data_IF_778428196859
#
_entry.id   IF_778428196859
#
_cell.length_a   1.000
_cell.length_b   1.000
_cell.length_c   1.000
_cell.angle_alpha   90.00
_cell.angle_beta   90.00
_cell.angle_gamma   90.00
#
_symmetry.space_group_name_H-M   'P 1'
#
loop_
_entity.id
_entity.type
_entity.pdbx_description
1 polymer ?
#
# COMPACT_ATOMS: atom_id res chain seq x y z
N UNK A 1 11.16 4.55 -4.14
CA UNK A 1 10.15 5.05 -4.14
C UNK A 1 9.94 3.30 -2.60
N UNK A 2 9.69 3.83 -1.76
CA UNK A 2 9.89 3.33 -0.10
C UNK A 2 8.55 2.19 0.15
N UNK A 3 7.38 2.80 -0.58
CA UNK A 3 6.16 1.93 -0.03
C UNK A 3 6.84 0.81 -1.51
N UNK A 4 6.66 0.92 -2.33
CA UNK A 4 6.72 -0.19 -3.47
C UNK A 4 8.01 -0.86 -3.04
N UNK A 5 8.99 -0.65 -2.36
CA UNK A 5 10.15 -1.60 -2.07
C UNK A 5 9.85 -2.40 -1.07
N UNK A 6 8.65 -2.03 -0.09
CA UNK A 6 8.06 -2.35 1.09
C UNK A 6 7.26 -3.77 0.65
N UNK A 7 6.18 -3.37 -0.29
CA UNK A 7 5.40 -4.20 -0.61
C UNK A 7 6.26 -5.76 -1.70
N UNK A 8 7.02 -4.95 -2.15
CA UNK A 8 7.59 -6.30 -2.94
C UNK A 8 8.41 -7.20 -2.29
N UNK A 9 9.34 -6.12 -0.83
CA UNK A 9 10.17 -7.42 0.03
C UNK A 9 8.73 -8.40 0.64
N UNK A 10 7.84 -7.72 0.90
CA UNK A 10 6.68 -8.52 1.58
C UNK A 10 6.35 -9.66 0.90
N UNK A 11 6.08 -9.59 -0.22
CA UNK A 11 5.69 -10.25 -1.39
C UNK A 11 6.49 -11.49 -1.41
N UNK A 12 7.84 -11.43 -1.32
CA UNK A 12 9.16 -12.15 -1.51
C UNK A 12 9.44 -13.32 -0.26
N UNK A 13 8.90 -12.42 0.86
CA UNK A 13 9.29 -13.31 2.37
C UNK A 13 7.66 -14.80 2.13
N UNK A 14 7.07 -14.86 1.11
CA UNK A 14 6.05 -15.27 1.27
C UNK A 14 5.80 -16.24 2.73
N UNK A 15 4.62 -14.99 3.25
CA UNK A 15 3.92 -14.96 4.40
C UNK A 15 2.45 -15.82 3.92
N UNK A 16 2.11 -16.83 4.45
CA UNK A 16 1.21 -17.26 4.48
C UNK A 16 -0.20 -16.40 4.88
N UNK A 17 -1.15 -15.95 3.71
CA UNK A 17 -2.01 -14.54 3.83
C UNK A 17 -3.38 -15.39 4.95
N UNK A 18 -3.52 -15.07 6.39
CA UNK A 18 -4.38 -15.24 7.16
C UNK A 18 -5.26 -13.59 6.87
N UNK A 19 -4.83 -12.92 6.26
CA UNK A 19 -5.44 -11.44 6.57
C UNK A 19 -6.74 -10.93 5.12
N UNK A 20 -7.23 -9.63 4.86
CA UNK A 20 -7.68 -9.25 4.14
C UNK A 20 -6.86 -8.59 3.24
N UNK A 21 -7.12 -8.10 1.78
CA UNK A 21 -8.31 -9.17 1.03
C UNK A 21 -8.57 -10.54 0.89
N UNK A 22 -9.35 -11.06 0.65
CA UNK A 22 -9.91 -12.31 0.75
C UNK A 22 -9.23 -13.26 -0.44
N UNK A 23 -8.91 -12.08 -1.73
CA UNK A 23 -8.11 -12.93 -2.71
C UNK A 23 -6.83 -13.71 -2.05
N UNK A 24 -6.37 -13.31 -0.79
CA UNK A 24 -5.11 -13.86 -0.35
C UNK A 24 -4.13 -13.71 -1.18
N UNK A 25 -3.44 -12.84 -1.34
CA UNK A 25 -2.09 -11.90 -2.59
C UNK A 25 -2.44 -13.03 -3.97
N UNK A 26 -3.79 -12.75 -4.40
CA UNK A 26 -3.98 -13.65 -5.72
C UNK A 26 -4.16 -15.20 -5.19
N UNK A 27 -4.04 -15.58 -4.48
CA UNK A 27 -3.95 -17.02 -4.76
C UNK A 27 -5.92 -17.98 -4.32
N UNK A 28 -6.51 -17.00 -3.86
CA UNK A 28 -8.03 -17.21 -3.88
C UNK A 28 -8.69 -17.17 -4.88
N UNK A 29 -7.95 -15.97 -5.50
CA UNK A 29 -9.05 -15.27 -6.65
C UNK A 29 -9.31 -15.88 -7.63
N UNK A 30 -10.33 -15.82 -8.40
CA UNK A 30 -11.10 -16.49 -9.36
C UNK A 30 -10.36 -15.93 -10.82
N UNK A 31 -10.04 -17.07 -11.47
CA UNK A 31 -9.58 -16.68 -12.53
C UNK A 31 -9.58 -15.24 -13.27
N UNK A 32 -10.90 -15.11 -13.20
CA UNK A 32 -11.20 -13.61 -14.60
C UNK A 32 -10.50 -12.30 -13.84
N UNK A 33 -10.72 -12.37 -12.33
CA UNK A 33 -10.53 -11.21 -11.32
C UNK A 33 -8.92 -11.34 -11.62
N UNK A 34 -7.68 -12.54 -11.46
CA UNK A 34 -6.69 -12.53 -11.88
C UNK A 34 -6.34 -12.01 -13.40
N UNK A 35 -7.06 -12.58 -14.65
CA UNK A 35 -6.79 -11.76 -15.56
C UNK A 35 -6.63 -10.38 -15.78
N UNK A 36 -7.37 -9.77 -15.11
CA UNK A 36 -7.72 -8.61 -15.31
C UNK A 36 -6.82 -7.77 -14.57
N UNK A 37 -6.87 -8.07 -13.56
CA UNK A 37 -5.68 -7.29 -12.97
C UNK A 37 -4.19 -7.87 -12.90
N UNK A 38 -4.14 -9.03 -13.59
CA UNK A 38 -2.84 -9.17 -14.22
C UNK A 38 -1.73 -9.51 -12.32
N UNK A 39 -0.73 -8.77 -12.91
CA UNK A 39 0.57 -9.04 -11.94
C UNK A 39 0.07 -8.01 -10.45
N UNK A 40 -0.32 -7.35 -10.92
CA UNK A 40 -1.10 -6.17 -9.62
C UNK A 40 -1.58 -6.83 -8.18
N UNK A 41 -2.73 -7.84 -8.38
CA UNK A 41 -3.09 -8.47 -7.47
C UNK A 41 -2.71 -8.69 -6.34
N UNK A 42 -1.03 -9.88 -6.36
CA UNK A 42 -0.39 -10.10 -5.32
C UNK A 42 0.38 -8.76 -4.47
N UNK A 43 0.00 -7.43 -4.55
CA UNK A 43 0.11 -6.12 -4.58
C UNK A 43 -0.87 -5.79 -3.36
N UNK A 44 -1.84 -5.71 -3.75
CA UNK A 44 -3.14 -5.37 -3.32
C UNK A 44 -3.14 -6.12 -1.90
N UNK A 45 -2.66 -5.17 -0.68
CA UNK A 45 -2.81 -5.76 0.76
C UNK A 45 -3.43 -4.44 1.75
N UNK A 46 -3.92 -4.66 2.93
CA UNK A 46 -4.48 -3.93 3.69
C UNK A 46 -3.39 -3.42 4.68
N UNK A 47 -3.39 -2.52 5.36
CA UNK A 47 -2.65 -1.68 6.74
C UNK A 47 -2.36 -3.31 7.65
N UNK A 48 -0.95 -2.87 8.08
CA UNK A 48 -0.45 -4.42 9.13
C UNK A 48 1.02 -4.12 8.98
N UNK A 49 1.59 -4.62 10.15
CA UNK A 49 2.97 -4.31 10.81
C UNK A 49 3.86 -4.34 9.92
N UNK A 50 3.96 -4.97 8.98
CA UNK A 50 5.22 -5.09 8.11
C UNK A 50 5.07 -3.79 7.12
N UNK A 51 3.82 -3.40 6.65
CA UNK A 51 3.26 -1.87 5.75
C UNK A 51 2.99 -0.66 5.95
N UNK A 52 3.54 -0.55 7.35
CA UNK A 52 2.72 0.86 8.15
C UNK A 52 1.60 1.29 8.01
N UNK A 53 1.51 2.00 8.43
CA UNK A 53 -0.55 2.33 8.68
C UNK A 53 -0.94 3.95 8.64
N UNK A 54 -1.19 3.71 7.60
CA UNK A 54 -1.80 5.81 6.93
C UNK A 54 -2.04 6.49 7.94
N UNK A 55 -3.33 6.15 8.83
CA UNK A 55 -3.63 7.25 10.33
C UNK A 55 -2.34 7.53 10.78
N UNK A 56 -1.04 6.68 11.51
CA UNK A 56 -0.16 6.70 12.41
C UNK A 56 1.27 6.56 11.41
N UNK A 57 1.64 6.94 10.16
CA UNK A 57 2.88 6.49 9.12
C UNK A 57 3.98 6.98 10.34
N UNK A 58 4.80 5.93 10.67
CA UNK A 58 5.90 5.66 11.13
C UNK A 58 7.04 4.95 10.65
N UNK A 59 6.74 4.21 9.59
CA UNK A 59 7.76 3.56 8.95
C UNK A 59 7.65 4.20 7.27
N UNK A 60 7.68 3.13 5.97
CA UNK A 60 7.65 3.36 5.02
C UNK A 60 6.66 4.32 4.24
N UNK A 61 5.39 4.45 4.90
CA UNK A 61 4.32 5.61 4.08
C UNK A 61 4.83 6.64 5.09
N UNK A 62 5.54 7.02 6.04
CA UNK A 62 6.16 7.99 6.31
C UNK A 62 7.40 8.51 5.19
N UNK A 63 8.17 8.16 5.26
CA UNK A 63 8.86 8.31 4.44
C UNK A 63 8.46 8.42 2.88
N UNK A 64 7.80 8.15 2.48
CA UNK A 64 6.56 8.12 1.40
C UNK A 64 6.36 9.75 1.43
N UNK A 65 5.99 10.21 2.33
CA UNK A 65 4.88 11.42 2.38
C UNK A 65 6.05 12.29 2.46
N UNK A 66 7.18 11.83 3.08
CA UNK A 66 8.37 12.77 3.13
C UNK A 66 9.20 13.44 1.61
N UNK A 67 9.39 12.07 1.20
CA UNK A 67 9.71 12.29 -0.28
C UNK A 67 9.02 13.08 -1.42
N UNK A 68 7.29 12.61 -1.34
CA UNK A 68 6.87 13.67 -1.48
C UNK A 68 6.67 15.02 -1.42
N UNK A 69 6.91 15.26 -0.36
CA UNK A 69 7.03 16.87 0.22
C UNK A 69 8.14 17.36 -0.23
N UNK A 70 9.45 16.98 -0.32
CA UNK A 70 10.53 17.30 -0.86
C UNK A 70 10.23 17.37 -2.45
N UNK A 71 9.91 16.31 -3.26
CA UNK A 71 9.56 17.24 -4.24
C UNK A 71 8.74 17.77 -4.78
N UNK A 72 7.89 18.40 -4.00
CA UNK A 72 7.00 19.22 -4.38
C UNK A 72 7.52 20.81 -3.44
N UNK A 73 8.30 20.55 -2.74
CA UNK A 73 8.61 21.71 -2.23
C UNK A 73 8.04 22.18 -1.33
N UNK A 74 7.11 21.30 -0.60
CA UNK A 74 6.24 21.57 0.55
C UNK A 74 6.85 21.24 1.93
N UNK A 75 6.06 21.69 3.02
CA UNK A 75 6.97 21.31 4.38
C UNK A 75 6.64 20.49 4.95
N UNK A 76 5.25 19.49 4.33
CA UNK A 76 4.65 18.46 4.58
C UNK A 76 3.44 17.88 3.56
N UNK A 77 3.38 16.79 3.38
CA UNK A 77 2.52 15.75 2.91
C UNK A 77 1.83 14.89 3.40
N UNK A 78 0.61 14.97 3.27
CA UNK A 78 -0.15 13.70 4.01
C UNK A 78 -1.02 13.12 2.76
N UNK A 79 -0.97 11.71 2.70
CA UNK A 79 -1.80 10.72 1.53
C UNK A 79 -3.30 10.92 2.69
N UNK A 80 -4.21 10.77 1.68
CA UNK A 80 -5.50 10.72 1.72
C UNK A 80 -6.24 8.88 0.89
N UNK A 81 -7.22 8.84 1.70
CA UNK A 81 -7.92 7.65 1.47
C UNK A 81 -9.42 8.00 1.06
N UNK A 82 -9.67 9.22 1.32
CA UNK A 82 -11.22 9.83 1.26
C UNK A 82 -11.21 10.90 0.17
N UNK A 83 -9.90 10.72 -0.96
CA UNK A 83 -9.96 11.71 -2.04
C UNK A 83 -9.83 12.78 -1.55
N UNK A 84 -9.81 13.90 -2.58
CA UNK A 84 -9.81 15.85 -2.62
C UNK A 84 -10.65 16.07 -1.45
N UNK A 85 -12.14 15.77 -1.64
CA UNK A 85 -12.62 16.77 -0.23
C UNK A 85 -12.27 16.23 0.70
N UNK A 86 -12.20 15.46 1.63
CA UNK A 86 -11.66 15.16 2.90
C UNK A 86 -10.68 15.90 3.00
N UNK A 87 -9.47 16.24 1.95
CA UNK A 87 -8.23 17.09 2.72
C UNK A 87 -8.41 18.27 2.71
N UNK A 88 -9.60 18.72 1.71
CA UNK A 88 -10.68 20.58 1.74
C UNK A 88 -10.78 20.93 2.89
N UNK A 89 -11.62 19.96 3.42
CA UNK A 89 -12.11 19.81 4.63
C UNK A 89 -11.50 20.18 5.94
#
# INVERSE_FOLDING_TARGET
>A
MPFVEALEAYRKEHFVPFHTPGHKIGIEAPQLLKDWMGPALPYDLGVMYALDDLHEPEGELKEAQELTAELYGADCCWFSINGTTALIE
#
